data_IF_391817574093
#
_entry.id   IF_391817574093
#
_cell.length_a   1.000
_cell.length_b   1.000
_cell.length_c   1.000
_cell.angle_alpha   90.00
_cell.angle_beta   90.00
_cell.angle_gamma   90.00
#
_symmetry.space_group_name_H-M   'P 1'
#
loop_
_entity.id
_entity.type
_entity.pdbx_description
1 polymer ?
#
# COMPACT_ATOMS: atom_id res chain seq x y z
N UNK A 1 7.33 25.47 -5.77
CA UNK A 1 6.21 24.33 -5.60
C UNK A 1 6.99 23.12 -5.39
N UNK A 2 7.19 22.32 -4.40
CA UNK A 2 7.78 21.12 -4.75
C UNK A 2 6.53 20.44 -4.94
N UNK A 3 6.69 19.52 -6.04
CA UNK A 3 5.50 18.31 -6.26
C UNK A 3 5.19 18.01 -4.87
N UNK A 4 3.87 17.58 -5.26
CA UNK A 4 3.71 16.66 -4.12
C UNK A 4 4.10 15.20 -4.07
N UNK A 5 4.20 14.59 -2.96
CA UNK A 5 4.37 13.13 -2.61
C UNK A 5 2.82 12.23 -2.16
N UNK A 6 2.86 11.84 -3.10
CA UNK A 6 0.92 11.37 -2.48
C UNK A 6 0.64 9.73 -2.64
N UNK A 7 0.29 9.57 -1.61
CA UNK A 7 -0.71 7.69 -1.49
C UNK A 7 -2.09 8.03 -2.00
N UNK A 8 -2.57 7.31 -2.61
CA UNK A 8 -4.20 7.40 -3.27
C UNK A 8 -4.56 6.09 -3.06
N UNK A 9 -5.31 5.74 -1.78
CA UNK A 9 -5.78 4.55 -1.24
C UNK A 9 -7.12 4.82 -1.28
N UNK A 10 -7.51 3.27 -2.10
CA UNK A 10 -9.15 2.92 -2.51
C UNK A 10 -9.13 1.43 -1.57
N UNK A 11 -10.35 0.97 -2.21
CA UNK A 11 -10.98 -0.35 -0.96
C UNK A 11 -10.21 -1.48 -1.50
N UNK A 12 -9.37 -1.92 -2.89
CA UNK A 12 -8.98 -2.42 -2.91
C UNK A 12 -7.33 -2.42 -3.62
N UNK A 13 -7.35 -1.33 -3.11
CA UNK A 13 -5.60 -1.02 -3.53
C UNK A 13 -5.17 0.17 -3.57
N UNK A 14 -4.08 0.71 -3.82
CA UNK A 14 -3.33 2.17 -3.53
C UNK A 14 -2.26 2.21 -4.80
N UNK A 15 -1.87 3.50 -4.71
CA UNK A 15 -1.00 4.51 -5.98
C UNK A 15 -0.26 5.25 -5.07
N UNK A 16 1.32 4.96 -5.30
CA UNK A 16 2.47 5.96 -4.89
C UNK A 16 2.41 6.96 -5.88
N UNK A 17 2.70 8.43 -5.37
CA UNK A 17 3.11 9.49 -6.89
C UNK A 17 4.38 9.94 -5.98
N UNK A 18 5.15 10.02 -6.54
CA UNK A 18 6.52 10.24 -5.81
C UNK A 18 7.28 10.89 -7.50
N UNK A 19 7.69 12.53 -6.40
CA UNK A 19 8.47 13.03 -7.98
C UNK A 19 8.15 13.56 -9.20
N UNK A 20 6.51 13.47 -9.49
CA UNK A 20 5.43 13.45 -10.32
C UNK A 20 5.45 12.32 -11.01
N UNK A 21 6.08 11.03 -10.45
CA UNK A 21 5.88 9.51 -11.11
C UNK A 21 4.81 9.05 -10.03
N UNK A 22 3.50 8.39 -11.15
CA UNK A 22 2.82 7.43 -10.14
C UNK A 22 3.10 5.76 -10.71
N UNK A 23 3.11 5.23 -9.70
CA UNK A 23 3.84 3.87 -9.59
C UNK A 23 1.98 3.01 -8.53
N UNK A 24 1.87 1.83 -9.75
CA UNK A 24 0.96 1.39 -9.25
C UNK A 24 0.10 0.48 -10.86
N UNK A 25 -1.12 0.50 -10.27
CA UNK A 25 -2.03 -0.04 -9.01
C UNK A 25 -1.16 -0.63 -8.34
N UNK A 26 -1.15 -0.65 -6.85
CA UNK A 26 -0.77 -2.18 -6.20
C UNK A 26 -2.08 -2.40 -5.87
N UNK A 27 -2.48 -3.91 -5.73
CA UNK A 27 -3.81 -4.54 -5.64
C UNK A 27 -3.64 -4.96 -4.48
N UNK A 28 -4.76 -5.22 -3.89
CA UNK A 28 -5.37 -6.45 -2.45
C UNK A 28 -6.57 -7.40 -3.13
N UNK A 29 -6.10 -8.88 -3.20
CA UNK A 29 -7.06 -9.38 -3.64
C UNK A 29 -7.31 -10.66 -2.37
N UNK A 30 -8.20 -11.20 -2.03
CA UNK A 30 -8.52 -12.68 -1.24
C UNK A 30 -8.21 -13.92 -1.99
N UNK A 31 -7.18 -14.57 -1.62
CA UNK A 31 -6.63 -15.42 -2.08
C UNK A 31 -7.51 -16.86 -1.36
N UNK A 32 -7.93 -17.36 -2.42
CA UNK A 32 -8.78 -18.39 -1.90
C UNK A 32 -8.30 -19.46 -1.70
N UNK A 33 -7.04 -19.96 -1.91
CA UNK A 33 -5.98 -20.95 -1.92
C UNK A 33 -5.03 -21.14 -0.42
N UNK A 34 -4.84 -19.71 0.18
CA UNK A 34 -4.22 -19.43 1.15
C UNK A 34 -5.06 -19.22 2.53
N UNK A 35 -5.85 -18.71 2.27
CA UNK A 35 -7.14 -18.31 3.34
C UNK A 35 -6.35 -17.28 3.65
N UNK A 36 -5.90 -15.98 2.79
CA UNK A 36 -5.46 -14.91 3.39
C UNK A 36 -5.35 -13.84 2.45
N UNK A 37 -4.41 -12.89 2.66
CA UNK A 37 -4.56 -11.39 1.48
C UNK A 37 -3.12 -11.72 0.64
N UNK A 38 -3.41 -11.53 -0.71
CA UNK A 38 -2.46 -11.32 -1.78
C UNK A 38 -2.16 -9.91 -2.18
N UNK A 39 -0.79 -9.46 -2.30
CA UNK A 39 -1.00 -8.01 -2.91
C UNK A 39 -0.10 -8.06 -4.70
N UNK A 40 -0.73 -7.37 -5.56
CA UNK A 40 -0.44 -7.68 -6.52
C UNK A 40 -0.02 -6.33 -6.95
N UNK A 41 1.18 -6.42 -7.73
CA UNK A 41 1.22 -5.39 -8.76
C UNK A 41 2.05 -5.58 -10.39
N UNK A 42 1.18 -4.68 -10.76
CA UNK A 42 1.36 -5.55 -12.63
C UNK A 42 0.50 -6.63 -13.10
N UNK A 43 -0.17 -7.12 -12.23
CA UNK A 43 -0.78 -8.90 -12.03
C UNK A 43 0.24 -9.29 -11.34
N UNK A 44 1.48 -9.46 -10.45
CA UNK A 44 2.17 -10.18 -10.43
C UNK A 44 2.31 -10.09 -8.93
N UNK A 45 2.42 -11.24 -8.13
CA UNK A 45 2.04 -10.95 -6.93
C UNK A 45 3.52 -10.90 -6.30
N UNK A 46 3.50 -9.91 -5.07
CA UNK A 46 3.99 -9.22 -4.91
C UNK A 46 4.29 -9.77 -3.04
N UNK A 47 3.37 -9.48 -2.74
CA UNK A 47 3.33 -10.03 -1.41
C UNK A 47 2.37 -10.96 -0.99
N UNK A 48 2.00 -11.53 0.42
CA UNK A 48 1.42 -12.15 1.03
C UNK A 48 1.53 -12.20 2.29
N UNK A 49 0.09 -12.71 2.90
CA UNK A 49 -0.40 -12.84 3.95
C UNK A 49 -0.33 -14.49 4.33
N UNK A 50 1.13 -15.23 4.96
CA UNK A 50 0.80 -16.33 5.08
C UNK A 50 0.38 -17.10 6.20
N UNK A 51 -0.08 -16.10 7.27
CA UNK A 51 -0.40 -16.70 8.86
C UNK A 51 -0.68 -15.39 9.70
N UNK A 52 -1.06 -15.60 11.00
CA UNK A 52 -1.20 -14.53 11.85
C UNK A 52 -0.35 -13.55 11.67
N UNK A 53 0.88 -14.01 11.96
CA UNK A 53 2.62 -13.28 12.38
C UNK A 53 3.07 -13.80 10.89
N UNK A 54 3.20 -14.05 10.15
CA UNK A 54 3.56 -14.25 9.01
C UNK A 54 3.24 -13.38 7.67
N UNK A 55 4.37 -12.91 7.07
CA UNK A 55 4.25 -12.03 5.64
C UNK A 55 5.75 -11.98 4.96
N UNK A 56 5.19 -12.49 3.74
CA UNK A 56 5.92 -12.58 2.66
C UNK A 56 6.03 -10.96 2.22
N UNK A 57 7.18 -10.41 1.41
CA UNK A 57 7.39 -9.21 0.78
C UNK A 57 8.08 -9.09 -0.22
N UNK A 58 8.50 -8.95 -1.46
CA UNK A 58 9.31 -8.89 -2.55
C UNK A 58 9.04 -7.96 -3.71
N UNK A 59 9.61 -6.93 -3.38
CA UNK A 59 9.54 -5.98 -4.85
C UNK A 59 10.82 -5.78 -5.79
N UNK A 60 11.91 -6.85 -5.55
CA UNK A 60 13.04 -6.06 -6.14
C UNK A 60 12.51 -7.00 -7.85
N UNK A 61 11.74 -7.68 -8.06
CA UNK A 61 11.39 -7.87 -9.42
C UNK A 61 10.83 -6.19 -10.17
N UNK A 62 10.18 -5.67 -9.55
CA UNK A 62 9.77 -4.42 -10.21
C UNK A 62 10.44 -3.07 -10.11
N UNK A 63 11.57 -3.26 -9.67
CA UNK A 63 13.03 -2.34 -10.27
C UNK A 63 12.03 -0.95 -9.85
N UNK A 64 11.21 -1.07 -8.36
CA UNK A 64 10.79 0.32 -8.37
C UNK A 64 12.28 1.00 -7.31
N UNK A 65 11.81 2.41 -7.54
CA UNK A 65 12.83 2.99 -6.26
C UNK A 65 12.67 2.92 -5.05
N UNK A 66 13.69 2.88 -4.17
CA UNK A 66 13.28 2.43 -3.19
C UNK A 66 12.67 3.33 -2.04
N UNK A 67 12.64 4.38 -2.27
CA UNK A 67 10.97 5.36 -1.47
C UNK A 67 10.19 4.53 -1.77
N UNK A 68 10.09 3.85 -3.21
CA UNK A 68 8.75 3.58 -3.29
C UNK A 68 8.56 2.18 -2.69
N UNK A 69 9.69 1.80 -2.92
CA UNK A 69 9.42 0.46 -1.92
C UNK A 69 9.12 0.61 -0.86
N UNK A 70 9.93 1.44 0.34
CA UNK A 70 9.39 1.64 1.87
C UNK A 70 8.35 2.38 1.76
N UNK A 71 7.67 2.76 1.15
CA UNK A 71 6.18 3.29 1.22
C UNK A 71 5.42 2.22 1.06
N UNK A 72 5.73 1.26 -0.09
CA UNK A 72 4.52 0.18 -0.73
C UNK A 72 4.69 -0.86 0.41
N UNK A 73 5.82 -1.09 1.04
CA UNK A 73 5.61 -2.07 2.25
C UNK A 73 5.45 -1.15 3.63
N UNK A 74 5.24 -0.36 3.91
CA UNK A 74 4.79 0.38 5.00
C UNK A 74 2.73 0.13 4.38
N UNK A 75 2.73 0.98 3.67
CA UNK A 75 1.33 0.66 3.33
C UNK A 75 0.79 -0.90 3.42
N UNK A 76 1.14 -2.04 2.93
CA UNK A 76 1.19 -3.23 2.67
C UNK A 76 1.10 -3.62 4.21
N UNK A 77 1.80 -3.53 5.28
CA UNK A 77 1.87 -4.20 6.34
C UNK A 77 0.55 -3.44 6.70
N UNK A 78 0.17 -2.25 6.88
CA UNK A 78 -0.75 -1.52 7.44
C UNK A 78 -1.99 -2.15 7.02
N UNK A 79 -2.52 -2.44 5.86
CA UNK A 79 -3.32 -2.98 5.43
C UNK A 79 -3.65 -4.55 5.68
N UNK A 80 -2.27 -5.28 5.56
CA UNK A 80 -2.86 -6.68 6.20
C UNK A 80 -3.31 -6.51 7.49
N UNK A 81 -2.60 -5.69 8.31
CA UNK A 81 -3.17 -5.85 9.85
C UNK A 81 -4.57 -5.09 10.15
N UNK A 82 -4.81 -4.12 9.15
CA UNK A 82 -6.01 -3.41 9.64
C UNK A 82 -7.23 -4.30 8.82
N UNK A 83 -7.19 -4.78 7.81
CA UNK A 83 -8.12 -5.88 7.62
C UNK A 83 -8.33 -7.32 8.54
N UNK A 84 -7.64 -7.61 8.84
CA UNK A 84 -7.11 -8.42 10.13
C UNK A 84 -8.41 -7.95 11.56
N UNK A 85 -8.01 -6.76 11.90
CA UNK A 85 -9.05 -6.07 12.40
C UNK A 85 -10.40 -5.36 12.10
N UNK A 86 -11.11 -5.55 10.90
CA UNK A 86 -12.14 -5.26 10.44
C UNK A 86 -12.10 -3.56 10.74
N UNK A 87 -10.25 -2.40 10.58
CA UNK A 87 -10.58 -1.34 10.41
C UNK A 87 -11.25 -0.59 9.32
N UNK A 88 -12.36 0.31 9.52
CA UNK A 88 -12.37 1.04 8.68
C UNK A 88 -11.28 2.15 7.52
N UNK A 89 -11.52 2.69 6.71
CA UNK A 89 -10.55 3.66 5.75
C UNK A 89 -10.29 4.73 6.79
N UNK A 90 -10.71 5.38 7.73
CA UNK A 90 -9.81 6.65 8.28
C UNK A 90 -8.93 6.07 9.13
N UNK A 91 -9.36 4.87 10.27
CA UNK A 91 -8.39 4.25 10.79
C UNK A 91 -7.08 4.06 10.17
N UNK A 92 -7.27 3.20 8.95
CA UNK A 92 -5.93 2.98 8.27
C UNK A 92 -5.26 4.17 8.07
N UNK A 93 -5.53 5.06 7.52
CA UNK A 93 -5.26 6.52 6.77
C UNK A 93 -4.55 6.87 7.49
N UNK A 94 -5.02 6.98 9.01
CA UNK A 94 -4.42 7.55 10.59
C UNK A 94 -3.26 7.05 10.67
N UNK A 95 -3.16 5.42 10.57
CA UNK A 95 -2.26 4.43 10.90
C UNK A 95 -0.77 4.80 9.69
N UNK A 96 -1.31 4.85 8.52
CA UNK A 96 -0.45 4.97 7.58
C UNK A 96 0.18 5.87 7.77
N UNK A 97 -0.31 7.25 8.13
CA UNK A 97 0.30 8.50 8.55
C UNK A 97 1.06 8.16 9.64
N UNK A 98 0.71 7.80 10.67
CA UNK A 98 1.64 7.52 12.08
C UNK A 98 3.39 6.85 11.61
N UNK A 99 2.61 5.53 10.47
CA UNK A 99 4.31 4.59 10.38
C UNK A 99 5.03 5.61 9.32
N UNK A 100 4.55 6.05 8.37
CA UNK A 100 5.13 7.33 7.28
C UNK A 100 5.76 8.49 8.28
N UNK A 101 5.65 8.99 9.04
CA UNK A 101 6.19 9.90 9.99
C UNK A 101 7.39 9.13 10.68
N UNK A 102 7.38 7.71 11.57
CA UNK A 102 8.15 7.32 12.30
C UNK A 102 9.28 6.64 11.40
N UNK A 103 8.91 6.85 9.94
CA UNK A 103 9.79 6.27 9.20
C UNK A 103 10.72 7.20 8.44
N UNK A 104 10.75 8.46 8.58
CA UNK A 104 11.07 9.61 8.07
C UNK A 104 10.30 9.85 6.69
N UNK A 105 9.17 9.71 6.76
CA UNK A 105 8.74 9.77 5.19
C UNK A 105 7.35 10.74 4.80
N UNK A 106 7.06 11.73 6.26
CA UNK A 106 6.08 12.28 6.39
C UNK A 106 5.87 13.64 5.53
N UNK A 107 6.64 13.72 4.32
CA UNK A 107 6.91 14.42 3.15
C UNK A 107 5.44 13.37 2.23
N UNK A 108 4.92 12.48 2.61
CA UNK A 108 4.00 11.83 1.45
C UNK A 108 2.44 12.33 2.09
N UNK A 109 1.42 12.89 1.71
CA UNK A 109 0.31 12.38 1.92
C UNK A 109 -0.55 11.46 1.57
N UNK A 110 -1.43 11.47 2.46
CA UNK A 110 -2.44 10.39 1.81
C UNK A 110 -4.10 10.57 1.69
N UNK A 111 -4.22 10.22 0.78
CA UNK A 111 -5.68 10.40 0.28
C UNK A 111 -6.36 9.68 -0.37
N UNK A 112 -7.78 9.60 0.26
CA UNK A 112 -8.71 8.52 -0.37
C UNK A 112 -9.38 8.98 -1.39
N UNK A 113 -9.33 7.84 -2.54
CA UNK A 113 -9.63 8.36 -3.86
C UNK A 113 -10.93 7.25 -4.15
N UNK A 114 -12.16 7.83 -4.52
CA UNK A 114 -13.38 6.77 -4.71
C UNK A 114 -13.23 6.31 -6.28
N UNK A 115 -13.55 4.69 -6.30
CA UNK A 115 -13.67 4.17 -7.42
C UNK A 115 -13.94 4.61 -8.91
N UNK A 116 -14.64 5.41 -8.76
CA UNK A 116 -15.22 6.98 -9.74
C UNK A 116 -14.22 7.80 -10.83
N UNK A 117 -12.81 7.68 -9.87
CA UNK A 117 -12.02 8.65 -10.07
C UNK A 117 -10.52 7.88 -10.35
N UNK A 118 -10.68 6.89 -11.34
CA UNK A 118 -9.13 5.90 -11.43
C UNK A 118 -8.52 6.92 -12.29
N UNK A 119 -7.26 7.52 -12.16
CA UNK A 119 -6.68 8.52 -12.87
C UNK A 119 -6.11 7.87 -14.44
#
# INVERSE_FOLDING_TARGET
>A
MQPSNEILVHDDGFWIVCRRRMYGPFLYQWSGDLHGIEFLLRGSKFAEVCGPEQFFADLEPFQLPATVCHVATIIVACMAESLRHGQCMDERVHRILALLQQSGLDRFRVREVRTESRP
#
